data_IF_415518461182
#
_entry.id   IF_415518461182
#
_cell.length_a   1.000
_cell.length_b   1.000
_cell.length_c   1.000
_cell.angle_alpha   90.00
_cell.angle_beta   90.00
_cell.angle_gamma   90.00
#
_symmetry.space_group_name_H-M   'P 1'
#
loop_
_entity.id
_entity.type
_entity.pdbx_description
1 polymer ?
#
# COMPACT_ATOMS: atom_id res chain seq x y z
N UNK A 1 3.37 9.88 -9.23
CA UNK A 1 4.37 9.40 -8.42
C UNK A 1 5.58 8.40 -8.90
N UNK A 2 6.61 8.19 -8.25
CA UNK A 2 7.23 7.35 -8.71
C UNK A 2 6.80 5.87 -8.70
N UNK A 3 7.51 4.59 -9.12
CA UNK A 3 7.53 3.24 -8.52
C UNK A 3 7.87 2.91 -6.75
N UNK A 4 8.83 3.57 -6.38
CA UNK A 4 8.33 3.08 -4.86
C UNK A 4 7.48 4.07 -4.18
N UNK A 5 7.15 5.32 -4.82
CA UNK A 5 5.79 6.09 -4.22
C UNK A 5 4.58 5.27 -4.41
N UNK A 6 4.12 4.16 -5.62
CA UNK A 6 3.47 3.19 -5.84
C UNK A 6 3.79 2.08 -5.08
N UNK A 7 4.48 1.66 -4.10
CA UNK A 7 4.99 0.19 -3.53
C UNK A 7 5.50 -0.68 -5.33
N UNK A 8 6.00 -0.34 -6.06
CA UNK A 8 6.33 -1.57 -7.50
C UNK A 8 8.06 -1.25 -7.25
N UNK A 9 8.08 -2.47 -6.01
CA UNK A 9 9.49 -2.78 -5.92
C UNK A 9 9.25 -3.87 -6.89
N UNK A 10 10.95 -4.15 -6.84
CA UNK A 10 11.46 -5.45 -8.32
C UNK A 10 10.40 -6.91 -7.36
N UNK A 11 10.51 -6.97 -6.08
CA UNK A 11 9.83 -7.85 -6.14
C UNK A 11 8.22 -8.19 -5.85
N UNK A 12 7.51 -6.86 -5.95
CA UNK A 12 6.26 -7.14 -6.07
C UNK A 12 5.48 -6.49 -7.47
N UNK A 13 6.61 -6.00 -8.43
CA UNK A 13 6.50 -6.16 -9.83
C UNK A 13 6.72 -8.07 -10.34
N UNK A 14 7.58 -8.51 -9.85
CA UNK A 14 7.71 -10.00 -9.90
C UNK A 14 6.52 -11.12 -9.64
N UNK A 15 6.20 -10.76 -8.79
CA UNK A 15 4.87 -11.30 -8.15
C UNK A 15 3.65 -11.15 -8.87
N UNK A 16 3.22 -9.91 -9.38
CA UNK A 16 2.03 -9.27 -9.86
C UNK A 16 2.74 -10.27 -11.22
N UNK A 17 3.21 -10.68 -11.72
CA UNK A 17 3.65 -10.82 -12.81
C UNK A 17 3.29 -12.45 -13.04
N UNK A 18 3.72 -13.55 -12.17
CA UNK A 18 3.38 -14.66 -11.66
C UNK A 18 2.11 -15.17 -11.35
N UNK A 19 1.67 -14.07 -10.96
CA UNK A 19 0.06 -14.59 -10.07
C UNK A 19 -1.11 -14.20 -10.62
N UNK A 20 -0.86 -13.44 -11.80
CA UNK A 20 -2.30 -12.19 -12.80
C UNK A 20 -3.56 -12.93 -11.63
N UNK A 21 -3.72 -14.34 -12.18
CA UNK A 21 -5.17 -14.72 -11.75
C UNK A 21 -5.49 -14.43 -10.04
N UNK A 22 -4.93 -14.61 -9.22
CA UNK A 22 -4.42 -14.19 -7.54
C UNK A 22 -4.61 -12.45 -8.13
N UNK A 23 -3.93 -11.46 -8.37
CA UNK A 23 -4.51 -10.67 -8.27
C UNK A 23 -5.73 -10.24 -8.77
N UNK A 24 -6.01 -10.66 -10.01
CA UNK A 24 -7.95 -10.29 -10.51
C UNK A 24 -8.86 -10.59 -9.10
N UNK A 25 -8.58 -11.74 -8.51
CA UNK A 25 -9.26 -12.11 -7.28
C UNK A 25 -9.41 -11.08 -6.41
N UNK A 26 -8.24 -10.39 -6.07
CA UNK A 26 -7.84 -9.68 -4.95
C UNK A 26 -8.92 -8.53 -5.09
N UNK A 27 -8.49 -7.83 -6.61
CA UNK A 27 -9.50 -6.94 -7.38
C UNK A 27 -10.88 -6.65 -7.07
N UNK A 28 -11.33 -7.74 -7.48
CA UNK A 28 -12.97 -8.44 -7.20
C UNK A 28 -13.36 -8.21 -5.68
N UNK A 29 -12.08 -9.32 -4.64
CA UNK A 29 -12.80 -9.28 -3.19
C UNK A 29 -12.97 -7.82 -2.65
N UNK A 30 -11.46 -6.81 -3.41
CA UNK A 30 -11.53 -5.25 -2.64
C UNK A 30 -13.12 -4.91 -3.47
N UNK A 31 -13.48 -4.55 -4.52
CA UNK A 31 -14.60 -3.92 -4.99
C UNK A 31 -15.73 -4.49 -4.32
N UNK A 32 -15.83 -5.72 -4.05
CA UNK A 32 -16.79 -6.57 -3.34
C UNK A 32 -17.13 -6.08 -1.60
N UNK A 33 -15.51 -5.51 -1.31
CA UNK A 33 -15.42 -5.86 0.22
C UNK A 33 -15.56 -7.04 0.85
N UNK A 34 -15.21 -8.05 0.00
CA UNK A 34 -15.20 -9.48 0.71
C UNK A 34 -14.14 -9.92 0.73
N UNK A 35 -13.10 -9.40 1.49
CA UNK A 35 -11.48 -9.63 1.22
C UNK A 35 -11.02 -10.29 2.99
N UNK A 36 -9.80 -10.93 2.25
CA UNK A 36 -9.26 -11.38 3.53
C UNK A 36 -8.86 -9.75 4.56
N UNK A 37 -8.81 -10.63 5.79
CA UNK A 37 -8.37 -9.42 7.12
C UNK A 37 -7.17 -8.67 6.93
N UNK A 38 -6.08 -9.09 6.07
CA UNK A 38 -4.95 -8.21 5.86
C UNK A 38 -4.94 -7.70 4.30
N UNK A 39 -5.58 -7.86 3.39
CA UNK A 39 -5.61 -7.32 2.29
C UNK A 39 -7.20 -6.09 2.65
N UNK A 40 -7.37 -6.67 3.69
CA UNK A 40 -9.16 -5.43 3.98
C UNK A 40 -7.78 -4.54 4.85
N UNK A 41 -7.10 -4.83 5.79
CA UNK A 41 -6.23 -3.91 6.41
C UNK A 41 -5.34 -3.00 5.55
N UNK A 42 -5.11 -3.93 4.52
CA UNK A 42 -3.95 -3.02 3.74
C UNK A 42 -4.57 -1.50 2.34
N UNK A 43 -6.00 -1.92 2.57
CA UNK A 43 -6.46 -1.12 1.82
C UNK A 43 -7.13 0.15 2.63
N UNK A 44 -8.45 -0.30 3.81
CA UNK A 44 -8.68 0.55 4.96
C UNK A 44 -7.61 1.58 5.78
N UNK A 45 -6.60 1.17 6.27
CA UNK A 45 -5.54 1.96 6.70
C UNK A 45 -4.83 3.04 6.19
N UNK A 46 -4.81 3.12 4.90
CA UNK A 46 -5.21 4.30 4.00
C UNK A 46 -5.98 5.33 4.61
N UNK A 47 -6.89 5.25 4.95
CA UNK A 47 -7.76 6.30 5.23
C UNK A 47 -7.80 7.24 6.46
N UNK A 48 -6.24 6.85 7.27
CA UNK A 48 -5.87 7.51 7.83
C UNK A 48 -4.70 8.21 7.55
N UNK A 49 -4.45 8.48 6.19
CA UNK A 49 -3.47 9.08 5.28
C UNK A 49 -4.41 10.27 3.79
N UNK A 50 -5.05 10.92 4.20
CA UNK A 50 -5.97 11.45 3.57
C UNK A 50 -5.12 12.56 2.24
N UNK A 51 -3.65 12.80 2.19
CA UNK A 51 -2.61 13.16 1.67
C UNK A 51 -2.56 12.06 0.62
N UNK A 52 -1.98 11.22 1.02
CA UNK A 52 -2.02 10.05 0.27
C UNK A 52 -3.41 9.23 -0.81
N UNK A 53 -4.15 9.11 0.26
CA UNK A 53 -5.90 8.93 -0.35
C UNK A 53 -5.89 9.67 -2.19
N UNK A 54 -5.96 10.81 -1.50
CA UNK A 54 -6.10 12.13 -2.75
C UNK A 54 -5.02 11.69 -3.55
N UNK A 55 -3.74 11.67 -3.58
CA UNK A 55 -3.72 11.13 -4.30
C UNK A 55 -3.40 10.45 -5.17
N UNK A 56 -3.97 9.17 -4.51
CA UNK A 56 -3.98 7.99 -5.46
C UNK A 56 -5.09 8.04 -5.98
N UNK A 57 -6.58 8.53 -5.38
CA UNK A 57 -7.53 8.80 -5.80
C UNK A 57 -7.55 9.42 -7.76
N UNK A 58 -6.70 10.49 -7.45
CA UNK A 58 -6.36 11.36 -8.61
C UNK A 58 -5.52 10.90 -9.98
N UNK A 59 -5.09 9.20 -9.36
CA UNK A 59 -4.52 8.56 -10.52
C UNK A 59 -5.73 7.44 -10.40
N UNK A 60 -6.27 7.18 -10.10
CA UNK A 60 -7.42 6.07 -9.98
C UNK A 60 -6.32 4.67 -10.05
N UNK A 61 -5.51 4.50 -9.45
CA UNK A 61 -4.85 3.95 -8.39
C UNK A 61 -4.55 3.20 -7.33
N UNK A 62 -5.65 3.74 -6.46
CA UNK A 62 -5.94 3.21 -4.89
C UNK A 62 -6.01 1.67 -4.88
N UNK A 63 -6.90 0.98 -5.66
CA UNK A 63 -6.77 -0.38 -5.67
C UNK A 63 -5.59 -1.23 -6.28
N UNK A 64 -5.34 -0.84 -6.92
CA UNK A 64 -3.83 -1.46 -6.93
C UNK A 64 -2.67 -0.80 -6.13
N UNK A 65 -2.52 0.08 -5.04
CA UNK A 65 -1.60 0.58 -4.60
C UNK A 65 -1.50 -0.83 -3.42
N UNK A 66 -3.29 -0.85 -2.70
CA UNK A 66 -3.40 -1.66 -1.75
C UNK A 66 -2.82 -3.16 -2.22
N UNK A 67 -3.37 -3.72 -3.22
CA UNK A 67 -2.90 -4.93 -3.46
C UNK A 67 -1.08 -5.02 -3.85
N UNK A 68 -0.65 -3.93 -4.11
CA UNK A 68 0.56 -4.08 -3.61
C UNK A 68 1.61 -4.00 -2.69
N UNK A 69 0.74 -2.99 -1.75
CA UNK A 69 1.20 -3.18 -0.56
C UNK A 69 0.91 -4.25 0.55
N UNK A 70 -1.11 -5.03 0.20
CA UNK A 70 -0.56 -6.24 0.24
C UNK A 70 0.52 -7.43 0.25
N UNK A 71 0.99 -7.61 -1.05
CA UNK A 71 2.20 -8.48 -1.62
C UNK A 71 3.43 -7.83 -0.69
N UNK A 72 3.85 -6.56 -1.00
CA UNK A 72 4.86 -6.14 0.68
C UNK A 72 4.88 -6.50 1.44
N UNK A 73 3.27 -6.42 2.31
CA UNK A 73 3.52 -6.56 3.90
C UNK A 73 3.56 -8.36 3.82
N UNK A 74 3.12 -9.03 3.20
CA UNK A 74 3.23 -10.64 3.14
C UNK A 74 5.07 -10.93 2.73
N UNK A 75 5.64 -9.88 2.39
CA UNK A 75 6.48 -10.16 2.19
C UNK A 75 7.87 -9.67 3.43
N UNK A 76 7.04 -8.26 3.95
CA UNK A 76 7.48 -8.44 5.52
C UNK A 76 6.96 -8.96 6.61
N UNK A 77 6.08 -9.49 6.68
CA UNK A 77 5.74 -10.76 7.60
C UNK A 77 6.79 -11.95 7.56
N UNK A 78 6.65 -12.59 6.22
CA UNK A 78 7.70 -13.36 6.03
C UNK A 78 9.45 -13.28 6.30
N UNK A 79 9.93 -11.90 6.46
CA UNK A 79 10.86 -11.52 6.94
C UNK A 79 11.25 -11.67 8.34
N UNK A 80 10.06 -11.11 8.93
CA UNK A 80 10.08 -10.96 10.58
C UNK A 80 10.17 -13.03 11.50
N UNK A 81 9.55 -13.74 10.43
CA UNK A 81 9.10 -15.26 10.49
C UNK A 81 10.74 -15.47 10.36
N UNK A 82 11.42 -15.15 9.41
CA UNK A 82 12.67 -15.78 9.19
C UNK A 82 13.72 -15.34 10.10
N UNK A 83 13.52 -14.14 10.97
CA UNK A 83 14.32 -13.45 11.57
C UNK A 83 13.93 -13.98 13.44
N UNK A 84 12.81 -15.09 13.49
CA UNK A 84 12.62 -15.94 14.88
C UNK A 84 11.20 -15.17 15.43
N UNK A 85 10.95 -13.98 14.62
CA UNK A 85 9.07 -13.60 15.29
C UNK A 85 8.08 -14.63 15.41
N UNK A 86 7.34 -14.79 16.22
CA UNK A 86 6.70 -15.65 16.11
C UNK A 86 5.31 -14.95 15.26
N UNK A 87 4.71 -16.17 14.43
CA UNK A 87 3.42 -15.51 14.13
C UNK A 87 2.24 -14.03 14.30
N UNK A 88 2.13 -13.80 15.40
CA UNK A 88 1.21 -12.73 15.83
C UNK A 88 2.45 -11.28 15.98
N UNK A 89 3.43 -11.54 16.17
CA UNK A 89 4.49 -10.50 16.64
C UNK A 89 4.66 -10.24 15.30
N UNK A 90 5.43 -11.30 14.17
CA UNK A 90 5.77 -10.97 12.93
C UNK A 90 4.66 -10.07 12.23
N UNK A 91 3.59 -10.49 12.29
CA UNK A 91 2.37 -9.25 11.57
C UNK A 91 2.27 -7.83 12.47
N UNK A 92 2.43 -8.04 13.01
CA UNK A 92 2.14 -6.79 14.38
C UNK A 92 3.31 -5.56 13.49
N UNK A 93 4.98 -5.93 13.76
CA UNK A 93 6.02 -5.81 13.03
C UNK A 93 5.50 -5.22 11.54
N UNK A 94 4.88 -6.24 10.92
CA UNK A 94 4.59 -6.49 9.30
C UNK A 94 3.50 -4.96 9.09
N UNK A 95 2.99 -4.66 9.78
CA UNK A 95 1.24 -3.67 9.73
C UNK A 95 2.27 -2.40 10.34
N UNK A 96 3.10 -2.38 11.32
CA UNK A 96 3.73 -1.50 12.03
C UNK A 96 4.52 -0.13 10.55
N UNK A 97 5.06 -1.47 10.04
CA UNK A 97 5.96 -1.26 8.80
C UNK A 97 5.40 -0.34 7.58
N UNK A 98 4.08 -1.11 7.33
CA UNK A 98 3.51 -0.67 6.11
C UNK A 98 2.89 0.96 6.62
N UNK A 99 1.95 0.81 7.79
CA UNK A 99 2.07 2.60 8.39
C UNK A 99 2.86 3.55 8.63
N UNK A 100 4.18 3.40 8.53
CA UNK A 100 5.47 4.07 8.60
C UNK A 100 5.60 4.41 6.95
N UNK A 101 5.44 4.00 6.35
CA UNK A 101 5.34 3.92 5.00
C UNK A 101 4.24 4.62 4.35
N UNK A 102 3.09 4.74 4.57
CA UNK A 102 2.08 5.29 4.38
C UNK A 102 1.95 6.95 4.72
N UNK A 103 2.49 6.63 6.42
CA UNK A 103 3.18 8.12 6.94
C UNK A 103 4.13 8.99 6.12
N UNK A 104 5.05 8.12 5.65
CA UNK A 104 6.29 8.86 4.98
C UNK A 104 5.31 9.20 3.27
N UNK A 105 5.01 8.72 3.23
CA UNK A 105 4.18 9.24 1.23
C UNK A 105 2.97 9.99 1.61
N UNK A 106 2.46 10.14 2.66
CA UNK A 106 1.17 11.20 2.79
C UNK A 106 1.73 12.20 3.38
N UNK A 107 2.60 12.55 4.00
CA UNK A 107 3.76 13.79 4.04
C UNK A 107 4.61 14.35 2.95
N UNK A 108 4.65 13.66 1.84
CA UNK A 108 5.43 13.94 0.47
C UNK A 108 4.02 14.97 0.16
N UNK A 109 4.21 16.47 0.10
CA UNK A 109 3.27 17.57 -0.71
C UNK A 109 2.98 16.66 -1.88
N UNK A 110 1.34 16.60 -2.46
CA UNK A 110 1.20 16.43 -3.66
C UNK A 110 1.88 17.80 -4.35
N UNK A 111 2.56 17.92 -5.02
CA UNK A 111 3.58 18.89 -5.58
C UNK A 111 2.40 19.96 -6.33
N UNK A 112 1.25 19.87 -6.45
CA UNK A 112 0.00 21.07 -6.87
C UNK A 112 -0.53 21.53 -5.64
N UNK A 113 -0.03 21.56 -4.78
CA UNK A 113 -1.20 22.72 -3.25
C UNK A 113 0.12 23.72 -2.82
N UNK A 114 1.40 23.37 -3.49
CA UNK A 114 2.69 24.15 -3.04
C UNK A 114 2.54 25.75 -4.16
N UNK A 115 2.56 24.82 -5.24
CA UNK A 115 2.63 25.56 -6.45
C UNK A 115 1.15 26.88 -6.70
N UNK A 116 0.04 26.29 -6.37
CA UNK A 116 -1.30 27.46 -6.44
C UNK A 116 -1.27 27.89 -5.23
N UNK A 117 -0.91 27.98 -4.11
CA UNK A 117 -0.86 28.52 -2.88
C UNK A 117 0.40 29.66 -3.45
N UNK A 118 1.83 29.55 -3.74
CA UNK A 118 2.69 30.63 -4.49
C UNK A 118 1.98 31.30 -5.43
N UNK A 119 1.21 31.21 -6.67
CA UNK A 119 0.67 31.84 -7.27
C UNK A 119 0.08 32.54 -6.98
N UNK A 120 -0.72 32.89 -5.47
CA UNK A 120 -1.89 34.00 -4.84
C UNK A 120 -1.33 34.63 -4.60
N UNK A 121 0.12 34.57 -4.27
CA UNK A 121 0.69 35.64 -3.29
C UNK A 121 1.03 36.30 -4.13
#
# INVERSE_FOLDING_TARGET
MTQGELLLTGSVIAFRAEHFETIKNWELQLAMDECAADLHFCYHSLEEYPNLIAHLDATEYRLDFAINAHILHARLQEQFLDDGHIGPIALEHANDELLKIYCALNEKEPKKRAAILKSLQ
#
